data_IF_904585232995
#
_entry.id   IF_904585232995
#
_cell.length_a   1.000
_cell.length_b   1.000
_cell.length_c   1.000
_cell.angle_alpha   90.00
_cell.angle_beta   90.00
_cell.angle_gamma   90.00
#
_symmetry.space_group_name_H-M   'P 1'
#
loop_
_entity.id
_entity.type
_entity.pdbx_description
1 polymer ?
#
# COMPACT_ATOMS: atom_id res chain seq x y z
N UNK A 1 -1.61 17.84 29.76
CA UNK A 1 -0.75 16.20 28.67
C UNK A 1 -1.49 16.04 27.94
N UNK A 2 -1.65 17.04 26.79
CA UNK A 2 -2.18 16.63 25.34
C UNK A 2 -1.61 14.72 25.16
N UNK A 3 -2.99 14.44 25.00
CA UNK A 3 -2.47 12.81 24.01
C UNK A 3 -2.07 12.80 22.91
N UNK A 4 -1.16 12.47 22.29
CA UNK A 4 -0.99 12.59 20.74
C UNK A 4 -1.95 11.82 20.05
N UNK A 5 -2.69 12.80 19.20
CA UNK A 5 -3.21 12.85 18.16
C UNK A 5 -3.57 11.13 17.65
N UNK A 6 -4.66 10.21 17.87
CA UNK A 6 -5.33 9.33 17.12
C UNK A 6 -4.65 8.31 16.47
N UNK A 7 -3.69 7.46 16.77
CA UNK A 7 -2.99 6.24 15.67
C UNK A 7 -3.68 6.54 14.05
N UNK A 8 -3.34 7.49 13.73
CA UNK A 8 -3.79 7.77 11.91
C UNK A 8 -2.71 7.17 11.30
N UNK A 9 -2.72 5.95 11.16
CA UNK A 9 -1.79 5.17 10.46
C UNK A 9 -1.97 5.36 8.80
N UNK A 10 -0.95 6.40 7.95
CA UNK A 10 -1.05 6.40 6.85
C UNK A 10 -1.43 5.83 5.14
N UNK A 11 -2.14 4.60 6.03
CA UNK A 11 -2.83 3.71 4.97
C UNK A 11 -4.22 4.39 4.47
N UNK A 12 -4.17 5.76 3.61
CA UNK A 12 -5.16 5.86 3.55
C UNK A 12 -5.03 5.95 1.44
N UNK A 13 -6.67 5.51 1.37
CA UNK A 13 -7.02 5.25 0.39
C UNK A 13 -6.36 6.09 -0.83
N UNK A 14 -6.11 7.71 -0.32
CA UNK A 14 -5.06 8.18 -1.57
C UNK A 14 -3.68 7.74 -1.37
N UNK A 15 -3.49 7.59 -0.14
CA UNK A 15 -2.08 7.32 -0.55
C UNK A 15 -1.75 5.87 -0.43
N UNK A 16 -2.42 4.69 -0.62
CA UNK A 16 -2.14 3.73 -1.33
C UNK A 16 -2.61 3.74 -3.10
N UNK A 17 -3.19 4.94 -3.59
CA UNK A 17 -3.35 5.11 -4.63
C UNK A 17 -1.95 5.16 -5.24
N UNK A 18 -1.43 6.91 -4.56
CA UNK A 18 -0.48 7.69 -5.20
C UNK A 18 0.71 6.75 -5.20
N UNK A 19 0.81 5.71 -4.02
CA UNK A 19 1.91 4.68 -4.02
C UNK A 19 2.03 3.69 -5.36
N UNK A 20 0.83 3.05 -5.31
CA UNK A 20 0.43 1.85 -6.30
C UNK A 20 0.93 2.54 -7.88
N UNK A 21 0.19 3.85 -7.62
CA UNK A 21 1.03 4.96 -9.38
C UNK A 21 2.45 4.72 -9.72
N UNK A 22 2.89 5.10 -8.66
CA UNK A 22 4.31 5.47 -8.64
C UNK A 22 5.25 4.02 -8.94
N UNK A 23 4.61 3.10 -8.15
CA UNK A 23 4.83 1.96 -8.23
C UNK A 23 5.17 1.26 -9.43
N UNK A 24 4.03 1.34 -10.21
CA UNK A 24 3.67 0.72 -11.51
C UNK A 24 4.63 1.62 -12.17
N UNK A 25 5.22 3.15 -12.29
CA UNK A 25 5.81 3.71 -13.47
C UNK A 25 7.37 3.30 -12.43
N UNK A 26 7.87 2.20 -11.72
CA UNK A 26 9.23 1.90 -11.44
C UNK A 26 9.59 2.63 -10.79
N UNK A 27 9.20 3.55 -9.99
CA UNK A 27 9.51 4.59 -8.60
C UNK A 27 10.25 3.56 -7.71
N UNK A 28 11.47 3.60 -6.73
CA UNK A 28 11.63 2.91 -5.33
C UNK A 28 11.08 3.86 -4.42
N UNK A 29 11.20 3.13 -3.29
CA UNK A 29 10.38 3.38 -2.17
C UNK A 29 10.99 4.90 -1.47
N UNK A 30 12.21 5.04 -1.39
CA UNK A 30 12.60 6.56 -0.84
C UNK A 30 12.38 7.53 -2.06
N UNK A 31 11.80 7.03 -3.54
CA UNK A 31 11.30 8.09 -4.61
C UNK A 31 9.84 8.32 -4.14
N UNK A 32 9.14 7.14 -4.12
CA UNK A 32 7.97 7.72 -3.27
C UNK A 32 8.00 8.13 -2.24
N UNK A 33 8.25 7.96 -1.41
CA UNK A 33 8.33 8.81 0.31
C UNK A 33 8.45 10.28 0.33
N UNK A 34 9.19 10.87 -0.51
CA UNK A 34 9.91 12.29 -0.67
C UNK A 34 8.57 12.64 -1.75
N UNK A 35 7.94 12.05 -2.54
CA UNK A 35 7.25 12.63 -3.45
C UNK A 35 5.60 12.83 -3.16
N UNK A 36 5.31 11.98 -1.76
CA UNK A 36 3.80 11.93 -1.27
C UNK A 36 4.04 12.35 0.36
N UNK A 37 5.10 12.82 0.63
CA UNK A 37 5.39 13.44 2.10
C UNK A 37 5.05 12.23 3.28
N UNK A 38 5.24 10.95 3.02
CA UNK A 38 5.75 10.11 4.03
C UNK A 38 7.14 9.76 4.31
N UNK A 39 7.15 8.80 5.15
CA UNK A 39 8.77 8.32 5.44
C UNK A 39 9.13 7.27 4.73
N UNK A 40 10.19 6.44 4.17
CA UNK A 40 10.39 5.06 3.28
C UNK A 40 9.43 3.76 3.97
N UNK A 41 9.78 3.73 5.45
CA UNK A 41 9.32 2.62 6.06
C UNK A 41 7.29 2.85 5.98
N UNK A 42 7.14 3.72 5.87
CA UNK A 42 5.73 4.05 6.05
C UNK A 42 4.92 3.42 4.59
N UNK A 43 6.09 4.26 3.27
CA UNK A 43 5.97 3.10 1.84
C UNK A 43 5.98 1.73 2.09
N UNK A 44 6.73 1.14 2.23
CA UNK A 44 6.94 -0.57 2.37
C UNK A 44 5.61 -1.08 3.14
N UNK A 45 5.51 -0.30 4.61
CA UNK A 45 4.23 -1.22 4.98
C UNK A 45 3.26 -1.09 4.33
N UNK A 46 2.50 0.28 3.41
CA UNK A 46 1.49 0.09 2.35
C UNK A 46 1.91 -0.26 1.44
N UNK A 47 2.67 -0.82 0.74
CA UNK A 47 3.31 -1.46 -0.44
C UNK A 47 2.93 -2.89 0.13
N UNK A 48 3.70 -3.53 1.07
CA UNK A 48 3.69 -4.51 1.27
C UNK A 48 2.11 -5.27 1.75
N UNK A 49 1.14 -4.26 2.15
CA UNK A 49 -0.16 -4.49 2.17
C UNK A 49 -1.19 -4.56 0.75
N UNK A 50 -0.54 -3.45 -0.05
CA UNK A 50 -1.46 -3.63 -1.34
C UNK A 50 -0.80 -5.13 -2.26
N UNK A 51 0.28 -5.64 -1.99
CA UNK A 51 0.68 -6.93 -2.55
C UNK A 51 0.46 -7.65 -1.97
N UNK A 52 -0.36 -7.89 -0.49
CA UNK A 52 -0.85 -8.96 -0.01
C UNK A 52 -2.49 -9.07 -0.29
N UNK A 53 -2.92 -7.75 -0.57
CA UNK A 53 -4.62 -8.05 -1.18
C UNK A 53 -4.41 -8.71 -2.86
N UNK A 54 -3.46 -8.21 -3.30
CA UNK A 54 -3.09 -8.83 -4.85
C UNK A 54 -3.15 -10.00 -4.92
N UNK A 55 -2.21 -10.83 -3.68
CA UNK A 55 -2.15 -12.41 -3.70
C UNK A 55 -3.36 -12.82 -3.21
N UNK A 56 -4.13 -12.41 -2.33
CA UNK A 56 -5.32 -12.57 -1.99
C UNK A 56 -6.67 -12.42 -2.63
N UNK A 57 -6.24 -11.96 -3.61
CA UNK A 57 -7.28 -11.97 -4.78
C UNK A 57 -6.95 -13.04 -5.84
N UNK A 58 -5.69 -13.08 -5.88
CA UNK A 58 -5.55 -14.30 -7.38
C UNK A 58 -5.47 -15.64 -6.46
N UNK A 59 -5.64 -15.83 -5.07
CA UNK A 59 -5.98 -17.03 -4.49
C UNK A 59 -7.58 -17.24 -4.82
N UNK A 60 -8.31 -16.01 -4.39
CA UNK A 60 -10.02 -16.60 -4.77
C UNK A 60 -10.31 -16.79 -6.18
N UNK A 61 -9.47 -15.53 -7.22
CA UNK A 61 -9.55 -15.63 -8.49
C UNK A 61 -9.62 -17.33 -8.87
N UNK A 62 -8.62 -17.96 -8.45
CA UNK A 62 -7.94 -19.51 -8.50
C UNK A 62 -9.01 -20.43 -8.02
N UNK A 63 -9.20 -20.29 -7.02
CA UNK A 63 -10.20 -21.62 -6.30
C UNK A 63 -11.65 -20.90 -7.07
N UNK A 64 -12.25 -19.75 -7.34
CA UNK A 64 -13.25 -20.17 -8.05
C UNK A 64 -13.78 -20.31 -9.91
N UNK A 65 -12.43 -20.39 -10.35
CA UNK A 65 -12.18 -20.57 -11.82
C UNK A 65 -12.03 -21.66 -11.60
N UNK A 66 -11.53 -22.98 -10.70
CA UNK A 66 -11.12 -24.47 -10.71
C UNK A 66 -12.71 -25.24 -10.41
N UNK A 67 -13.75 -24.02 -10.04
CA UNK A 67 -15.23 -24.65 -9.97
C UNK A 67 -15.59 -24.21 -10.93
N UNK A 68 -15.29 -23.59 -11.90
CA UNK A 68 -16.12 -22.98 -13.27
C UNK A 68 -15.79 -24.23 -14.34
#
# INVERSE_FOLDING_TARGET
MNAPATDTWPDTPRNRAAIAERWAKGHDTLRIARSIALTEPEVCRILARLQDERHAARIEASFNGVLS
#
